data_IF_986342915783
#
_entry.id   IF_986342915783
#
_cell.length_a   1.000
_cell.length_b   1.000
_cell.length_c   1.000
_cell.angle_alpha   90.00
_cell.angle_beta   90.00
_cell.angle_gamma   90.00
#
_symmetry.space_group_name_H-M   'P 1'
#
loop_
_entity.id
_entity.type
_entity.pdbx_description
1 polymer ?
#
# COMPACT_ATOMS: atom_id res chain seq x y z
N UNK A 1 10.16 3.10 18.54
CA UNK A 1 9.08 3.97 17.87
C UNK A 1 9.24 3.76 16.21
N UNK A 2 8.87 3.43 15.77
CA UNK A 2 9.34 3.19 14.32
C UNK A 2 9.13 4.45 13.67
N UNK A 3 10.81 4.56 13.12
CA UNK A 3 10.61 5.74 11.81
C UNK A 3 10.44 5.18 10.39
N UNK A 4 9.52 6.35 10.15
CA UNK A 4 8.69 5.65 8.55
C UNK A 4 9.30 6.78 7.79
N UNK A 5 9.68 6.17 6.70
CA UNK A 5 10.27 7.06 5.70
C UNK A 5 8.99 7.16 4.53
N UNK A 6 8.45 8.49 4.11
CA UNK A 6 7.43 7.72 3.51
C UNK A 6 7.90 8.70 1.72
N UNK A 7 7.85 7.91 0.40
CA UNK A 7 7.86 8.17 -0.74
C UNK A 7 6.82 8.35 -1.52
N UNK A 8 6.60 9.25 -2.22
CA UNK A 8 5.36 9.94 -2.72
C UNK A 8 4.59 10.85 -1.97
N UNK A 9 4.62 11.87 -2.61
CA UNK A 9 4.13 12.95 -1.73
C UNK A 9 2.41 13.82 -2.48
N UNK A 10 1.51 12.68 -2.67
CA UNK A 10 0.81 13.32 -4.29
C UNK A 10 -0.44 12.81 -3.08
N UNK A 11 -1.72 12.14 -3.61
CA UNK A 11 -2.81 12.38 -2.85
C UNK A 11 -2.69 11.24 -1.80
N UNK A 12 -2.01 10.14 -1.93
CA UNK A 12 -2.05 8.91 -0.80
C UNK A 12 -0.58 9.30 0.11
N UNK A 13 0.38 10.15 -0.46
CA UNK A 13 1.52 10.11 0.75
C UNK A 13 1.08 10.90 2.01
N UNK A 14 0.46 12.50 2.07
CA UNK A 14 -0.10 13.28 3.23
C UNK A 14 -0.92 12.40 3.83
N UNK A 15 -1.76 11.53 3.62
CA UNK A 15 -2.50 10.94 4.37
C UNK A 15 -2.08 9.84 5.10
N UNK A 16 -0.77 8.87 4.66
CA UNK A 16 0.31 8.12 5.40
C UNK A 16 1.37 9.25 6.84
N UNK A 17 1.70 10.05 5.85
CA UNK A 17 2.29 11.01 6.65
C UNK A 17 1.34 11.64 8.15
N UNK A 18 0.20 11.96 7.82
CA UNK A 18 -0.63 12.09 8.61
C UNK A 18 -0.77 10.75 10.00
N UNK A 19 -1.03 9.77 9.38
CA UNK A 19 -1.29 8.23 10.14
C UNK A 19 -0.15 8.19 11.12
N UNK A 20 0.89 7.81 10.54
CA UNK A 20 2.25 7.57 10.90
C UNK A 20 2.46 8.57 12.28
N UNK A 21 2.19 9.95 11.95
CA UNK A 21 2.63 10.96 12.86
C UNK A 21 1.76 10.70 14.16
N UNK A 22 0.89 10.28 14.13
CA UNK A 22 0.12 10.16 15.12
C UNK A 22 -0.77 8.81 15.77
N UNK A 23 -0.11 7.40 15.55
CA UNK A 23 -0.05 6.58 15.96
C UNK A 23 1.62 6.22 16.94
N UNK A 24 0.83 5.67 18.20
CA UNK A 24 1.86 5.67 19.66
C UNK A 24 3.27 4.84 19.71
N UNK A 25 2.95 4.21 18.32
CA UNK A 25 4.25 3.53 17.94
C UNK A 25 5.32 3.51 16.79
N UNK A 26 4.48 4.65 15.27
CA UNK A 26 5.36 5.32 14.91
C UNK A 26 5.33 6.39 14.75
N UNK A 27 6.58 7.02 13.90
CA UNK A 27 6.57 8.52 13.55
C UNK A 27 6.97 8.75 12.06
N UNK A 28 6.22 10.00 11.64
CA UNK A 28 6.66 10.05 10.03
C UNK A 28 8.11 10.50 10.02
N UNK A 29 8.98 10.30 9.68
CA UNK A 29 11.09 10.63 9.98
C UNK A 29 10.91 11.10 8.68
N UNK A 30 10.64 11.03 7.73
CA UNK A 30 11.40 11.77 6.65
C UNK A 30 9.90 11.48 5.42
N UNK A 31 9.67 12.30 4.45
CA UNK A 31 9.09 12.39 2.91
C UNK A 31 10.23 12.44 1.84
N UNK A 32 10.17 12.02 0.83
CA UNK A 32 10.89 12.45 -0.27
C UNK A 32 9.12 12.56 -1.41
N UNK A 33 9.52 13.46 -2.43
CA UNK A 33 8.69 13.54 -3.58
C UNK A 33 9.88 14.12 -4.25
N UNK A 34 9.65 14.15 -6.32
CA UNK A 34 10.23 14.87 -6.82
C UNK A 34 9.32 16.36 -7.22
N UNK A 35 8.74 16.59 -6.65
CA UNK A 35 7.78 17.59 -6.85
C UNK A 35 8.18 18.48 -5.64
N UNK A 36 8.99 19.87 -5.72
CA UNK A 36 8.98 20.53 -4.21
C UNK A 36 8.19 21.51 -3.99
N UNK A 37 6.87 21.59 -4.32
CA UNK A 37 5.85 22.73 -3.82
C UNK A 37 5.06 21.34 -2.99
N UNK A 38 4.75 20.00 -3.44
CA UNK A 38 4.28 19.08 -2.38
C UNK A 38 5.29 19.11 -1.23
N UNK A 39 6.74 19.05 -1.33
CA UNK A 39 7.28 19.30 -0.04
C UNK A 39 7.49 19.94 0.42
N UNK A 40 6.92 21.34 0.13
CA UNK A 40 6.64 22.81 0.62
C UNK A 40 5.76 22.46 2.03
N UNK A 41 4.37 22.32 1.25
CA UNK A 41 3.28 22.25 1.74
C UNK A 41 3.22 20.36 3.20
N UNK A 42 4.20 19.77 2.47
CA UNK A 42 4.09 18.92 4.23
C UNK A 42 4.55 19.69 5.10
N UNK A 43 5.79 20.52 4.68
CA UNK A 43 6.83 21.12 5.96
C UNK A 43 6.09 22.28 6.77
N UNK A 44 4.79 22.76 5.73
CA UNK A 44 3.68 23.60 6.81
C UNK A 44 2.89 22.86 7.14
N UNK A 45 2.69 21.50 7.08
CA UNK A 45 1.91 20.62 7.89
C UNK A 45 2.51 20.23 9.11
N UNK A 46 3.60 19.83 8.56
CA UNK A 46 4.22 18.69 9.34
C UNK A 46 5.64 19.31 9.95
N UNK A 47 5.83 20.27 10.80
CA UNK A 47 7.32 20.84 11.03
C UNK A 47 8.86 20.12 11.48
N UNK A 48 8.21 18.50 12.15
CA UNK A 48 9.64 17.98 12.16
C UNK A 48 9.81 16.95 11.57
N UNK A 49 9.34 17.10 9.71
CA UNK A 49 9.32 15.71 9.23
C UNK A 49 10.45 16.62 7.66
N UNK A 50 11.63 15.57 8.07
CA UNK A 50 12.70 16.10 6.80
C UNK A 50 12.16 15.68 5.25
N UNK A 51 12.58 16.49 4.91
CA UNK A 51 11.93 16.26 2.94
C UNK A 51 13.00 16.32 2.01
N UNK A 52 13.47 15.36 1.02
CA UNK A 52 14.45 15.43 -0.08
C UNK A 52 13.59 15.22 -1.45
N UNK A 53 14.24 15.59 -2.32
CA UNK A 53 13.46 14.96 -3.50
C UNK A 53 14.34 13.76 -3.94
N UNK A 54 15.25 13.37 -3.26
CA UNK A 54 15.71 12.12 -3.66
C UNK A 54 15.73 10.84 -2.86
N UNK A 55 14.53 9.82 -3.27
CA UNK A 55 14.54 9.06 -2.15
C UNK A 55 15.22 8.01 -1.59
N UNK A 56 16.67 7.86 -2.43
CA UNK A 56 17.84 7.14 -1.80
C UNK A 56 18.00 7.45 -0.32
N UNK A 57 17.90 8.74 -0.45
CA UNK A 57 18.10 9.59 1.11
C UNK A 57 17.65 8.85 2.13
N UNK A 58 16.67 8.37 1.74
CA UNK A 58 15.45 7.88 3.15
C UNK A 58 16.05 5.78 3.24
N UNK A 59 16.06 5.91 1.95
CA UNK A 59 16.64 4.05 1.98
C UNK A 59 18.01 4.02 2.67
N UNK A 60 19.17 5.14 2.54
CA UNK A 60 20.30 5.22 2.96
C UNK A 60 20.38 5.75 4.80
N UNK A 61 19.03 6.28 5.00
CA UNK A 61 19.12 6.86 6.20
C UNK A 61 19.69 5.74 7.25
N UNK A 62 20.03 5.56 8.07
CA UNK A 62 20.16 4.48 9.49
C UNK A 62 19.27 4.87 10.41
N UNK A 63 18.78 5.66 10.57
CA UNK A 63 17.12 5.91 11.35
C UNK A 63 16.23 5.44 10.96
N UNK A 64 15.84 5.25 9.50
CA UNK A 64 14.47 5.06 8.90
C UNK A 64 14.40 3.04 9.37
N UNK A 65 13.06 2.88 9.82
CA UNK A 65 13.03 1.57 10.20
C UNK A 65 12.32 0.78 9.05
N UNK A 66 11.89 1.34 8.45
CA UNK A 66 10.21 1.54 7.31
C UNK A 66 10.37 2.06 6.24
N UNK A 67 9.62 2.31 5.39
CA UNK A 67 9.42 2.89 3.98
C UNK A 67 7.68 2.62 3.77
N UNK A 68 6.94 4.19 3.41
CA UNK A 68 5.86 4.06 2.94
C UNK A 68 5.69 4.47 1.10
N UNK A 69 5.84 3.57 0.37
CA UNK A 69 5.55 3.79 -1.37
C UNK A 69 4.30 4.15 -1.94
N UNK A 70 4.02 5.31 -2.15
CA UNK A 70 2.79 6.06 -2.21
C UNK A 70 3.30 6.88 -3.72
N UNK A 71 3.97 6.31 -4.98
CA UNK A 71 4.63 6.95 -5.73
C UNK A 71 3.61 6.66 -6.81
N UNK A 72 4.11 6.56 -8.27
CA UNK A 72 3.15 5.96 -9.36
C UNK A 72 3.22 4.34 -9.63
N UNK A 73 2.72 3.67 -9.90
CA UNK A 73 2.61 2.26 -9.74
C UNK A 73 3.63 1.61 -10.48
N UNK A 74 4.29 2.29 -11.84
CA UNK A 74 5.52 2.44 -12.59
C UNK A 74 6.43 1.84 -11.63
N UNK A 75 6.77 2.61 -10.96
CA UNK A 75 7.80 3.08 -9.75
C UNK A 75 7.84 2.03 -8.88
N UNK A 76 6.80 1.47 -8.18
CA UNK A 76 6.66 0.38 -6.99
C UNK A 76 7.86 -0.92 -7.10
N UNK A 77 7.84 -0.97 -8.24
CA UNK A 77 8.98 -2.65 -7.89
C UNK A 77 10.15 -2.02 -7.62
N UNK A 78 10.83 -0.88 -8.25
CA UNK A 78 12.37 -0.95 -8.46
C UNK A 78 12.35 -0.16 -6.82
N UNK A 79 11.63 0.94 -6.68
CA UNK A 79 11.76 1.33 -5.17
C UNK A 79 11.49 0.21 -4.19
N UNK A 80 10.02 -0.71 -3.83
CA UNK A 80 10.35 -1.84 -3.23
C UNK A 80 12.01 -2.96 -2.89
N UNK A 81 11.67 -2.76 -4.72
CA UNK A 81 13.41 -3.70 -4.10
C UNK A 81 14.66 -3.43 -3.59
N UNK A 82 14.50 -1.84 -4.03
CA UNK A 82 15.90 -1.15 -3.78
C UNK A 82 15.96 -0.98 -2.27
N UNK A 83 14.71 -0.83 -1.40
CA UNK A 83 14.23 -0.54 0.11
C UNK A 83 14.42 -2.26 0.84
N UNK A 84 13.58 -3.29 0.38
CA UNK A 84 14.12 -4.48 0.84
C UNK A 84 15.38 -4.94 1.23
N UNK A 85 16.12 -4.15 -0.54
CA UNK A 85 17.68 -4.64 -0.19
C UNK A 85 18.38 -3.74 0.50
N UNK A 86 18.11 -2.72 1.33
CA UNK A 86 18.50 -1.51 2.36
C UNK A 86 18.18 -2.07 3.28
N UNK A 87 17.67 -3.13 3.65
CA UNK A 87 17.07 -3.85 4.71
C UNK A 87 15.78 -2.93 5.51
N UNK A 88 14.95 -2.38 4.99
CA UNK A 88 13.99 -1.57 5.27
C UNK A 88 12.78 -2.61 5.26
N UNK A 89 11.53 -2.02 6.24
CA UNK A 89 10.22 -2.64 6.25
C UNK A 89 9.54 -2.11 5.04
N UNK A 90 8.65 -2.64 4.45
CA UNK A 90 8.00 -2.29 3.08
C UNK A 90 6.63 -2.11 3.46
N UNK A 91 5.91 -1.05 3.01
CA UNK A 91 4.04 -0.69 2.82
C UNK A 91 4.21 -0.32 1.52
N UNK A 92 3.93 -0.93 1.01
CA UNK A 92 3.62 -0.36 -0.79
C UNK A 92 2.15 -0.33 -1.25
N UNK A 93 1.85 1.01 -1.73
CA UNK A 93 0.34 1.28 -2.33
C UNK A 93 -0.20 0.17 -3.50
N UNK A 94 -1.30 -0.26 -3.85
CA UNK A 94 -1.61 -1.04 -4.78
C UNK A 94 -1.51 -0.35 -6.16
N UNK A 95 -1.36 -1.35 -7.01
CA UNK A 95 -0.65 -2.35 -7.20
C UNK A 95 0.85 -2.22 -6.58
N UNK A 96 1.44 -3.89 -6.46
CA UNK A 96 2.33 -3.75 -6.06
C UNK A 96 3.60 -3.60 -7.13
N UNK A 97 3.08 -4.31 -8.30
CA UNK A 97 3.66 -4.15 -9.99
C UNK A 97 2.59 -4.63 -10.47
N UNK A 98 2.88 -3.94 -11.78
CA UNK A 98 1.70 -4.75 -12.80
C UNK A 98 2.14 -6.22 -13.44
N UNK A 99 3.24 -6.88 -12.81
CA UNK A 99 4.17 -8.04 -13.36
C UNK A 99 4.15 -9.29 -12.26
N UNK A 100 3.47 -9.94 -11.97
CA UNK A 100 3.22 -11.06 -11.68
C UNK A 100 4.90 -11.58 -10.94
N UNK A 101 5.55 -11.58 -11.80
CA UNK A 101 6.80 -11.95 -11.56
C UNK A 101 7.73 -11.26 -10.59
N UNK A 102 7.63 -9.60 -10.56
CA UNK A 102 8.09 -8.74 -9.92
C UNK A 102 7.50 -8.64 -8.52
N UNK A 103 6.41 -9.47 -8.24
CA UNK A 103 5.76 -9.73 -7.40
C UNK A 103 6.43 -10.93 -6.35
N UNK A 104 6.63 -11.76 -7.00
CA UNK A 104 7.38 -12.78 -6.77
C UNK A 104 8.99 -12.65 -6.27
N UNK A 105 9.35 -12.47 -6.82
CA UNK A 105 10.89 -11.43 -6.59
C UNK A 105 10.86 -10.30 -5.19
N UNK A 106 9.86 -9.80 -5.38
CA UNK A 106 9.91 -8.91 -3.73
C UNK A 106 9.87 -9.73 -2.82
N UNK A 107 8.73 -10.97 -3.09
CA UNK A 107 8.62 -11.72 -1.69
C UNK A 107 9.38 -12.30 -1.47
N UNK A 108 10.78 -13.02 -2.34
CA UNK A 108 11.80 -14.22 -2.60
C UNK A 108 12.15 -12.51 -1.51
N UNK A 109 12.71 -11.64 -1.78
CA UNK A 109 13.77 -10.63 -1.39
C UNK A 109 13.71 -10.69 0.16
N UNK A 110 11.94 -10.09 -0.13
CA UNK A 110 11.49 -9.52 1.46
C UNK A 110 12.42 -10.57 2.69
N UNK A 111 11.50 -12.43 2.23
CA UNK A 111 12.13 -13.07 2.92
C UNK A 111 13.90 -13.27 3.12
N UNK A 112 14.51 -13.21 2.14
CA UNK A 112 16.01 -13.30 2.61
C UNK A 112 16.16 -12.39 3.17
N UNK A 113 15.86 -11.04 3.14
CA UNK A 113 16.09 -10.28 4.17
C UNK A 113 15.33 -9.83 5.64
N UNK A 114 14.62 -11.09 5.69
CA UNK A 114 13.95 -10.78 6.86
C UNK A 114 13.29 -9.66 6.89
N UNK A 115 12.89 -8.62 5.83
CA UNK A 115 11.63 -7.88 5.92
C UNK A 115 10.28 -8.31 6.00
N UNK A 116 9.49 -6.79 6.40
CA UNK A 116 7.78 -7.47 5.76
C UNK A 116 7.80 -6.42 4.41
N UNK A 117 6.53 -7.16 3.68
CA UNK A 117 6.42 -6.36 2.59
C UNK A 117 5.11 -6.73 2.55
N UNK A 118 4.50 -5.31 2.24
CA UNK A 118 2.97 -4.95 2.61
C UNK A 118 2.41 -4.33 1.55
N UNK A 119 1.20 -4.82 0.93
CA UNK A 119 -0.05 -3.88 -0.36
C UNK A 119 -0.57 -3.35 0.77
N UNK A 120 -0.77 -2.29 0.33
CA UNK A 120 -1.76 -1.35 0.59
C UNK A 120 -3.34 -1.47 0.44
N UNK A 121 -3.59 -2.94 1.01
CA UNK A 121 -4.89 -3.31 1.07
C UNK A 121 -6.06 -2.97 1.74
N UNK A 122 -6.05 -1.11 1.56
CA UNK A 122 -6.62 -0.62 3.12
C UNK A 122 -8.58 -1.65 3.12
N UNK A 123 -9.04 -1.47 2.56
CA UNK A 123 -10.80 -2.52 2.59
C UNK A 123 -10.27 -3.19 3.40
N UNK A 124 -9.57 -4.19 3.35
CA UNK A 124 -9.82 -5.55 4.32
C UNK A 124 -9.56 -4.83 6.05
N UNK A 125 -9.24 -3.97 6.22
CA UNK A 125 -9.75 -3.15 7.40
C UNK A 125 -11.02 -2.22 7.76
N UNK A 126 -11.88 -2.25 6.20
CA UNK A 126 -13.08 -1.34 6.84
C UNK A 126 -13.54 -1.98 7.79
N UNK A 127 -14.27 -1.66 8.86
CA UNK A 127 -14.68 -1.86 10.20
C UNK A 127 -16.12 -2.59 9.64
N UNK A 128 -16.90 -2.39 8.42
CA UNK A 128 -17.65 -2.66 7.48
C UNK A 128 -17.35 -4.25 7.03
N UNK A 129 -16.28 -4.50 6.17
CA UNK A 129 -15.73 -5.60 5.62
C UNK A 129 -15.46 -6.67 6.91
N UNK A 130 -14.67 -6.28 8.14
CA UNK A 130 -14.73 -7.29 9.08
C UNK A 130 -15.89 -7.45 9.89
N UNK A 131 -16.53 -6.59 9.67
CA UNK A 131 -17.88 -7.15 10.75
C UNK A 131 -18.48 -8.65 9.69
N UNK A 132 -18.47 -7.91 7.88
CA UNK A 132 -19.32 -9.51 7.09
C UNK A 132 -18.58 -10.50 7.72
N UNK A 133 -17.20 -10.39 7.87
CA UNK A 133 -16.31 -11.69 7.68
C UNK A 133 -16.44 -11.93 9.37
N UNK A 134 -16.62 -11.83 10.20
CA UNK A 134 -17.16 -11.88 11.41
C UNK A 134 -18.45 -12.99 11.88
N UNK A 135 -19.36 -12.41 10.66
CA UNK A 135 -20.74 -13.17 9.96
C UNK A 135 -20.38 -14.58 9.40
N UNK A 136 -19.96 -14.26 8.73
CA UNK A 136 -19.60 -15.44 7.78
C UNK A 136 -18.43 -16.24 8.95
N UNK A 137 -17.95 -16.12 9.74
CA UNK A 137 -17.48 -17.18 10.51
C UNK A 137 -17.79 -17.36 11.73
N UNK A 138 -18.84 -16.64 12.29
CA UNK A 138 -19.60 -17.10 13.20
C UNK A 138 -20.94 -18.20 12.76
N UNK A 139 -20.96 -18.41 11.54
CA UNK A 139 -22.30 -19.02 10.81
C UNK A 139 -23.48 -18.39 11.27
N UNK A 140 -23.44 -17.38 11.70
CA UNK A 140 -24.43 -16.36 11.09
C UNK A 140 -25.66 -16.45 10.24
N UNK A 141 -24.42 -16.38 8.65
CA UNK A 141 -24.56 -15.89 7.00
C UNK A 141 -25.25 -17.22 7.06
N UNK A 142 -24.96 -18.58 7.67
CA UNK A 142 -24.88 -20.06 6.98
C UNK A 142 -24.32 -20.33 5.71
N UNK A 143 -24.40 -20.89 4.85
CA UNK A 143 -23.78 -21.19 3.80
C UNK A 143 -23.61 -19.99 2.81
N UNK A 144 -22.90 -20.01 2.75
CA UNK A 144 -22.59 -18.68 1.11
C UNK A 144 -22.17 -19.36 0.07
N UNK A 145 -23.56 -19.09 -0.79
CA UNK A 145 -23.62 -19.12 -2.09
C UNK A 145 -22.60 -18.19 -2.91
N UNK A 146 -23.06 -16.56 -3.14
CA UNK A 146 -22.70 -15.64 -3.55
C UNK A 146 -22.57 -14.77 -2.73
N UNK A 147 -21.10 -13.91 -3.66
CA UNK A 147 -20.77 -12.66 -2.89
C UNK A 147 -20.63 -11.72 -4.39
N UNK A 148 -20.91 -10.32 -4.53
CA UNK A 148 -21.09 -9.72 -5.22
C UNK A 148 -20.60 -7.82 -4.79
N UNK A 149 -20.11 -7.26 -5.66
CA UNK A 149 -19.40 -6.10 -5.55
C UNK A 149 -19.66 -4.98 -6.85
N UNK A 150 -20.27 -3.68 -6.62
CA UNK A 150 -19.99 -2.89 -7.30
C UNK A 150 -19.01 -1.67 -7.02
N UNK A 151 -18.60 -1.03 -8.39
CA UNK A 151 -17.58 0.11 -8.01
C UNK A 151 -18.81 0.98 -8.73
N UNK A 152 -18.90 2.22 -8.10
CA UNK A 152 -20.01 2.92 -8.65
C UNK A 152 -19.34 4.59 -8.44
N UNK A 153 -18.62 4.89 -7.58
CA UNK A 153 -17.80 5.93 -7.59
C UNK A 153 -16.16 5.86 -9.47
N UNK A 154 -16.57 7.52 -9.76
CA UNK A 154 -15.83 7.27 -10.99
C UNK A 154 -14.43 7.58 -10.20
N UNK A 155 -13.75 7.69 -9.46
CA UNK A 155 -12.76 8.27 -8.43
C UNK A 155 -11.96 9.22 -9.67
N UNK A 156 -10.61 9.55 -8.83
CA UNK A 156 -9.62 10.62 -10.22
C UNK A 156 -9.44 9.34 -11.19
N UNK A 157 -9.51 10.06 -12.33
CA UNK A 157 -8.90 9.69 -13.83
C UNK A 157 -7.44 9.14 -13.37
N UNK A 158 -6.90 8.18 -13.93
CA UNK A 158 -5.92 7.57 -13.94
C UNK A 158 -4.92 7.61 -15.32
N UNK A 159 -3.63 7.42 -15.74
CA UNK A 159 -3.33 7.64 -16.48
C UNK A 159 -1.75 6.39 -16.98
N UNK A 160 -1.79 5.82 -15.56
CA UNK A 160 -0.40 5.22 -15.22
C UNK A 160 -1.22 3.33 -14.74
N UNK A 161 -2.72 3.05 -15.30
CA UNK A 161 -3.28 2.16 -14.81
C UNK A 161 -4.97 2.24 -15.67
N UNK A 162 -5.59 0.77 -16.05
CA UNK A 162 -6.86 0.51 -16.67
C UNK A 162 -7.62 0.15 -15.03
N UNK A 163 -9.32 0.56 -15.86
CA UNK A 163 -9.89 -0.28 -14.46
C UNK A 163 -9.70 -1.41 -14.12
N UNK A 164 -9.25 -2.22 -14.61
CA UNK A 164 -9.10 -3.66 -14.08
C UNK A 164 -7.72 -3.48 -12.96
N UNK A 165 -6.89 -2.81 -13.34
CA UNK A 165 -5.63 -2.96 -12.21
C UNK A 165 -6.08 -1.75 -11.44
N UNK A 166 -6.73 -0.46 -11.37
CA UNK A 166 -7.36 0.24 -10.03
C UNK A 166 -8.52 -0.28 -9.31
N UNK A 167 -8.90 -0.59 -9.90
CA UNK A 167 -10.91 -1.08 -8.87
C UNK A 167 -10.75 -2.28 -8.89
N UNK A 168 -10.12 -3.49 -9.68
CA UNK A 168 -10.24 -4.87 -9.21
C UNK A 168 -9.67 -5.39 -8.25
N UNK A 169 -7.82 -4.84 -8.04
CA UNK A 169 -7.70 -5.88 -6.98
C UNK A 169 -8.24 -5.60 -5.88
N UNK A 170 -9.15 -4.80 -5.25
CA UNK A 170 -9.59 -3.96 -3.94
C UNK A 170 -10.46 -5.01 -3.62
N UNK A 171 -11.59 -5.41 -4.50
CA UNK A 171 -12.74 -6.40 -4.69
C UNK A 171 -12.46 -8.28 -4.34
N UNK A 172 -11.17 -7.92 -5.23
CA UNK A 172 -10.24 -9.24 -5.18
C UNK A 172 -9.96 -9.96 -4.18
N UNK A 173 -9.35 -8.71 -3.20
CA UNK A 173 -8.81 -8.68 -2.36
C UNK A 173 -9.53 -8.83 -0.87
N UNK A 174 -10.95 -7.65 -1.13
CA UNK A 174 -12.07 -8.38 -0.03
C UNK A 174 -12.35 -9.70 -0.33
N UNK A 175 -12.64 -10.39 -1.13
CA UNK A 175 -13.47 -11.75 -1.27
C UNK A 175 -12.54 -12.62 -0.61
N UNK A 176 -11.35 -12.80 -1.13
CA UNK A 176 -10.29 -13.47 -1.27
C UNK A 176 -10.33 -13.76 1.14
N UNK A 177 -10.26 -12.08 1.28
CA UNK A 177 -10.11 -12.26 2.79
C UNK A 177 -11.07 -12.57 3.77
N UNK A 178 -12.52 -12.43 3.24
CA UNK A 178 -13.95 -13.03 3.07
C UNK A 178 -13.94 -14.74 3.68
N UNK A 179 -13.02 -14.63 2.64
CA UNK A 179 -13.98 -16.31 2.56
C UNK A 179 -12.31 -17.49 2.61
N UNK A 180 -11.21 -16.81 2.84
CA UNK A 180 -10.57 -17.52 3.46
C UNK A 180 -9.48 -18.12 2.23
N UNK A 181 -9.72 -18.18 0.45
CA UNK A 181 -9.19 -18.80 -0.19
C UNK A 181 -9.49 -18.30 -1.26
N UNK A 182 -8.04 -18.61 -2.62
CA UNK A 182 -8.27 -17.96 -3.35
C UNK A 182 -9.40 -18.30 -4.39
N UNK A 183 -9.44 -17.93 -5.78
CA UNK A 183 -10.55 -18.21 -6.69
C UNK A 183 -9.93 -19.82 -7.51
N UNK A 184 -10.85 -20.55 -7.89
CA UNK A 184 -10.35 -21.62 -8.93
C UNK A 184 -10.68 -21.32 -9.87
N UNK A 185 -11.85 -20.49 -10.44
CA UNK A 185 -11.79 -20.02 -11.86
C UNK A 185 -11.89 -18.86 -12.05
N UNK A 186 -11.46 -18.37 -12.98
CA UNK A 186 -11.36 -16.58 -13.51
C UNK A 186 -12.03 -16.45 -14.85
N UNK A 187 -12.94 -15.45 -14.91
CA UNK A 187 -12.93 -15.09 -16.27
C UNK A 187 -13.26 -13.60 -16.35
N UNK A 188 -12.59 -12.25 -17.31
CA UNK A 188 -13.21 -11.14 -17.44
C UNK A 188 -13.40 -11.07 -18.89
N UNK A 189 -14.25 -9.63 -18.93
CA UNK A 189 -14.73 -9.13 -20.01
C UNK A 189 -14.87 -7.50 -20.23
N UNK A 190 -14.38 -7.00 -20.90
CA UNK A 190 -13.79 -5.64 -21.35
C UNK A 190 -14.71 -4.94 -22.84
#
# INVERSE_FOLDING_TARGET
MIKVGVIGCGHWGPNHIRIFSHLANSVSFMCADLNEERLKKIKETFLNIKTTQNYKDILNHPEVDAVCIASPTDSHFTIAKEALEAGKHVLCEKPLSLDPRECFELERIAKDQAKILMVGHIFVFNAGIVKIKEYIQSGELGKIYYAYATRTNLGPFRYDVNALWDLAPHDISIFNYLFGSMPLNVSARG
#
